data_IF_881189761304
#
_entry.id   IF_881189761304
#
_cell.length_a   1.000
_cell.length_b   1.000
_cell.length_c   1.000
_cell.angle_alpha   90.00
_cell.angle_beta   90.00
_cell.angle_gamma   90.00
#
_symmetry.space_group_name_H-M   'P 1'
#
loop_
_entity.id
_entity.type
_entity.pdbx_description
1 polymer ?
#
# COMPACT_ATOMS: atom_id res chain seq x y z
N UNK A 1 14.63 -24.64 -13.14
CA UNK A 1 14.81 -25.74 -14.17
C UNK A 1 14.54 -25.46 -15.60
N UNK A 2 13.38 -24.59 -16.01
CA UNK A 2 13.42 -24.40 -17.26
C UNK A 2 13.99 -23.43 -17.99
N UNK A 3 15.24 -22.74 -17.04
CA UNK A 3 16.24 -21.49 -17.48
C UNK A 3 17.45 -22.16 -18.42
N UNK A 4 16.91 -23.68 -18.36
CA UNK A 4 18.42 -23.95 -18.25
C UNK A 4 17.92 -25.12 -20.25
N UNK A 5 17.04 -24.60 -20.64
CA UNK A 5 16.11 -25.55 -21.68
C UNK A 5 16.66 -25.20 -23.00
N UNK A 6 17.24 -23.98 -23.01
CA UNK A 6 16.94 -23.40 -24.80
C UNK A 6 15.65 -22.30 -25.07
N UNK A 7 14.59 -22.45 -24.49
CA UNK A 7 13.25 -21.45 -24.23
C UNK A 7 14.02 -20.22 -24.71
N UNK A 8 13.44 -19.34 -25.45
CA UNK A 8 13.38 -17.96 -25.53
C UNK A 8 13.31 -17.06 -24.72
N UNK A 9 14.02 -15.80 -24.02
CA UNK A 9 13.75 -14.95 -23.17
C UNK A 9 12.42 -14.77 -22.99
N UNK A 10 12.11 -14.25 -23.94
CA UNK A 10 10.41 -14.03 -23.99
C UNK A 10 9.51 -14.62 -23.57
N UNK A 11 9.22 -16.04 -23.78
CA UNK A 11 8.42 -17.28 -23.25
C UNK A 11 8.64 -17.71 -21.81
N UNK A 12 10.05 -17.43 -21.65
CA UNK A 12 10.15 -17.25 -20.10
C UNK A 12 9.24 -15.99 -19.26
N UNK A 13 9.43 -14.92 -19.58
CA UNK A 13 9.12 -13.63 -19.04
C UNK A 13 7.39 -13.89 -19.19
N UNK A 14 6.91 -13.82 -20.28
CA UNK A 14 5.24 -14.45 -20.66
C UNK A 14 5.34 -15.30 -19.67
N UNK A 15 5.78 -16.52 -19.39
CA UNK A 15 5.22 -17.55 -18.59
C UNK A 15 5.50 -16.89 -17.01
N UNK A 16 6.33 -15.95 -16.76
CA UNK A 16 6.43 -15.40 -15.15
C UNK A 16 5.30 -14.96 -15.13
N UNK A 17 4.81 -13.68 -15.82
CA UNK A 17 3.90 -12.61 -15.70
C UNK A 17 2.37 -13.86 -15.77
N UNK A 18 2.13 -14.83 -16.53
CA UNK A 18 0.86 -15.58 -16.40
C UNK A 18 1.07 -16.25 -14.89
N UNK A 19 2.00 -16.65 -14.92
CA UNK A 19 1.97 -17.57 -13.33
C UNK A 19 1.62 -16.26 -12.45
N UNK A 20 1.94 -15.11 -12.21
CA UNK A 20 2.07 -13.95 -11.24
C UNK A 20 0.43 -14.23 -11.17
N UNK A 21 -0.31 -13.75 -12.35
CA UNK A 21 -1.62 -13.50 -12.31
C UNK A 21 -2.85 -14.58 -12.33
N UNK A 22 -2.22 -15.84 -12.33
CA UNK A 22 -2.86 -17.03 -12.28
C UNK A 22 -3.16 -16.95 -10.63
N UNK A 23 -1.59 -16.59 -9.98
CA UNK A 23 -1.70 -16.95 -8.68
C UNK A 23 -2.39 -15.69 -7.79
N UNK A 24 -2.03 -14.23 -8.40
CA UNK A 24 -3.55 -13.32 -7.62
C UNK A 24 -4.54 -13.28 -8.01
N UNK A 25 -5.28 -14.08 -9.01
CA UNK A 25 -6.54 -14.27 -9.14
C UNK A 25 -7.49 -15.72 -8.60
N UNK A 26 -6.08 -16.83 -8.09
CA UNK A 26 -6.27 -17.53 -7.56
C UNK A 26 -6.57 -17.71 -5.73
N UNK A 27 -5.67 -16.45 -5.25
CA UNK A 27 -5.56 -16.42 -3.97
C UNK A 27 -6.54 -14.64 -3.55
N UNK A 28 -5.98 -14.22 -4.23
CA UNK A 28 -6.90 -12.31 -3.88
C UNK A 28 -7.93 -12.50 -4.71
N UNK A 29 -8.14 -12.81 -5.52
CA UNK A 29 -9.52 -12.71 -6.58
C UNK A 29 -10.32 -13.86 -5.97
N UNK A 30 -10.18 -14.51 -5.97
CA UNK A 30 -11.09 -15.93 -5.02
C UNK A 30 -12.30 -15.76 -4.85
N UNK A 31 -13.53 -15.92 -5.52
CA UNK A 31 -14.98 -15.68 -5.00
C UNK A 31 -15.24 -13.66 -5.46
N UNK A 32 -14.34 -13.41 -5.77
CA UNK A 32 -14.70 -11.77 -6.15
C UNK A 32 -15.31 -11.99 -7.60
N UNK A 33 -16.11 -11.08 -8.11
CA UNK A 33 -16.57 -11.11 -9.11
C UNK A 33 -15.85 -9.59 -9.48
N UNK A 34 -15.13 -10.25 -10.77
CA UNK A 34 -14.39 -8.68 -11.41
C UNK A 34 -15.05 -8.09 -12.44
N UNK A 35 -15.98 -6.60 -12.22
CA UNK A 35 -16.62 -6.59 -13.30
C UNK A 35 -16.20 -4.81 -13.98
N UNK A 36 -16.28 -4.80 -15.23
CA UNK A 36 -15.59 -3.97 -15.90
C UNK A 36 -16.10 -2.59 -15.74
N UNK A 37 -15.55 -1.56 -15.42
CA UNK A 37 -14.06 -1.41 -16.25
C UNK A 37 -13.23 -1.52 -14.85
N UNK A 38 -12.26 -2.45 -15.64
CA UNK A 38 -11.32 -3.20 -15.10
C UNK A 38 -10.14 -2.40 -14.82
N UNK A 39 -9.18 -2.05 -13.58
CA UNK A 39 -8.14 -0.78 -13.64
C UNK A 39 -7.39 -1.53 -13.08
N UNK A 40 -5.67 -1.47 -13.68
CA UNK A 40 -4.32 -1.75 -12.81
C UNK A 40 -3.44 -1.05 -12.73
N UNK A 41 -3.14 -0.97 -11.18
CA UNK A 41 -2.64 0.14 -10.53
C UNK A 41 -1.52 -0.26 -9.32
N UNK A 42 -0.66 0.87 -9.40
CA UNK A 42 0.41 0.06 -8.75
C UNK A 42 1.89 0.21 -9.19
N UNK A 43 3.10 0.23 -8.62
CA UNK A 43 4.10 0.19 -9.51
C UNK A 43 4.47 -1.28 -10.61
N UNK A 44 3.38 -2.25 -10.10
CA UNK A 44 3.73 -3.37 -11.02
C UNK A 44 3.05 -2.87 -12.70
N UNK A 45 1.99 -1.95 -12.36
CA UNK A 45 1.38 -1.34 -13.61
C UNK A 45 2.01 -1.12 -14.73
N UNK A 46 3.13 -0.83 -14.52
CA UNK A 46 4.56 -0.45 -15.02
C UNK A 46 4.58 -1.22 -16.15
N UNK A 47 4.71 -2.51 -15.91
CA UNK A 47 4.64 -3.96 -16.56
C UNK A 47 3.77 -4.30 -17.61
N UNK A 48 4.30 -3.94 -18.75
CA UNK A 48 3.18 -4.27 -20.27
C UNK A 48 3.20 -5.60 -19.96
N UNK A 49 3.63 -6.76 -19.49
CA UNK A 49 3.73 -8.09 -19.48
C UNK A 49 2.60 -8.33 -18.75
N UNK A 50 2.71 -8.01 -17.67
CA UNK A 50 1.61 -8.04 -16.46
C UNK A 50 0.22 -7.62 -17.22
N UNK A 51 0.49 -6.40 -17.56
CA UNK A 51 -1.51 -6.24 -18.27
C UNK A 51 -1.83 -6.92 -19.24
N UNK A 52 -1.02 -7.38 -19.69
CA UNK A 52 -1.16 -8.54 -21.27
C UNK A 52 -1.45 -9.62 -20.35
N UNK A 53 -1.13 -10.09 -19.36
CA UNK A 53 -1.42 -11.35 -18.66
C UNK A 53 -2.72 -11.23 -18.26
N UNK A 54 -3.10 -9.80 -17.66
CA UNK A 54 -4.06 -9.74 -16.72
C UNK A 54 -5.61 -10.10 -17.84
N UNK A 55 -5.05 -9.11 -18.78
CA UNK A 55 -6.15 -9.35 -20.58
C UNK A 55 -6.65 -10.61 -20.97
N UNK A 56 -5.18 -11.79 -21.05
CA UNK A 56 -5.73 -12.72 -21.54
C UNK A 56 -6.31 -13.55 -20.31
N UNK A 57 -5.94 -13.68 -19.05
CA UNK A 57 -6.76 -14.58 -17.59
C UNK A 57 -7.88 -13.69 -17.78
N UNK A 58 -8.75 -12.60 -17.46
CA UNK A 58 -9.92 -11.84 -17.24
C UNK A 58 -10.74 -12.30 -18.88
N UNK A 59 -10.29 -12.20 -19.85
CA UNK A 59 -10.76 -12.18 -21.34
C UNK A 59 -11.50 -11.02 -21.39
N UNK A 60 -10.76 -9.69 -20.47
CA UNK A 60 -11.49 -8.23 -20.48
C UNK A 60 -10.55 -7.03 -20.69
N UNK A 61 -10.74 -5.74 -21.30
CA UNK A 61 -10.29 -4.84 -21.30
C UNK A 61 -9.53 -4.55 -20.10
N UNK A 62 -8.08 -4.64 -19.37
CA UNK A 62 -7.38 -3.97 -18.54
C UNK A 62 -6.81 -2.32 -18.63
N UNK A 63 -7.36 -1.58 -17.65
CA UNK A 63 -7.06 0.00 -18.49
C UNK A 63 -5.81 0.45 -17.09
N UNK A 64 -4.62 0.94 -17.64
CA UNK A 64 -3.65 1.33 -16.64
C UNK A 64 -3.65 2.71 -17.01
N UNK A 65 -3.85 3.56 -15.26
CA UNK A 65 -4.47 5.02 -15.82
C UNK A 65 -2.78 5.58 -15.71
N UNK A 66 -2.61 6.54 -16.37
CA UNK A 66 -1.38 7.64 -16.43
C UNK A 66 -0.52 7.74 -15.13
N UNK A 67 -1.65 7.97 -13.97
CA UNK A 67 -0.55 8.02 -12.77
C UNK A 67 -0.62 6.53 -12.08
N UNK A 68 -0.79 5.69 -12.49
CA UNK A 68 -1.02 4.66 -11.80
C UNK A 68 -0.01 4.30 -10.72
N UNK A 69 1.32 4.72 -10.39
CA UNK A 69 2.44 4.79 -9.54
C UNK A 69 1.95 5.72 -8.34
N UNK A 70 0.86 6.58 -8.20
CA UNK A 70 0.66 7.69 -7.35
C UNK A 70 -0.77 7.77 -7.25
N UNK A 71 -1.57 6.80 -7.46
CA UNK A 71 -3.22 7.01 -7.26
C UNK A 71 -3.32 6.95 -5.98
N UNK A 72 -2.84 6.04 -5.00
CA UNK A 72 -2.92 6.08 -3.89
C UNK A 72 -2.56 7.36 -2.76
N UNK A 73 -2.05 8.46 -3.39
CA UNK A 73 -1.45 9.93 -2.99
C UNK A 73 -2.62 10.72 -3.61
N UNK A 74 -2.87 10.75 -4.73
CA UNK A 74 -4.12 11.77 -5.30
C UNK A 74 -5.40 11.15 -4.91
N UNK A 75 -5.79 9.84 -4.26
CA UNK A 75 -7.27 9.46 -3.65
C UNK A 75 -6.47 10.08 -2.13
N UNK A 76 -5.88 10.29 -1.26
CA UNK A 76 -5.25 10.69 -0.10
C UNK A 76 -5.73 12.19 -0.15
N UNK A 77 -5.09 13.07 -1.37
CA UNK A 77 -5.37 14.31 -1.67
C UNK A 77 -6.74 14.67 -1.61
N UNK A 78 -7.47 14.00 -2.25
CA UNK A 78 -8.95 13.93 -2.66
C UNK A 78 -9.72 13.63 -1.29
N UNK A 79 -9.57 12.94 -0.59
CA UNK A 79 -9.75 13.10 0.86
C UNK A 79 -9.58 14.11 2.24
N UNK A 80 -8.46 14.47 2.02
CA UNK A 80 -8.19 15.92 2.51
C UNK A 80 -8.75 16.56 2.05
N UNK A 81 -8.87 17.30 0.43
CA UNK A 81 -9.88 18.03 0.25
C UNK A 81 -11.63 18.12 0.53
N UNK A 82 -12.03 16.87 0.56
CA UNK A 82 -13.49 16.48 0.75
C UNK A 82 -13.27 17.34 2.73
N UNK A 83 -12.56 16.30 3.34
CA UNK A 83 -12.55 16.84 4.76
C UNK A 83 -12.37 18.10 4.80
N UNK A 84 -11.67 18.86 4.11
CA UNK A 84 -11.64 20.33 4.57
C UNK A 84 -12.73 21.62 3.81
N UNK A 85 -13.39 20.94 2.72
CA UNK A 85 -14.77 21.39 2.30
C UNK A 85 -15.72 21.63 3.11
N UNK A 86 -15.77 20.11 3.39
CA UNK A 86 -16.68 19.86 4.71
C UNK A 86 -16.70 20.52 6.45
N UNK A 87 -15.56 20.97 6.96
CA UNK A 87 -14.96 21.29 7.91
C UNK A 87 -14.78 22.99 8.16
N UNK A 88 -14.12 23.06 6.68
CA UNK A 88 -13.66 24.46 6.96
C UNK A 88 -12.69 24.77 7.76
N UNK A 89 -11.55 23.67 7.62
CA UNK A 89 -10.50 23.65 9.40
C UNK A 89 -9.95 22.36 8.45
N UNK A 90 -8.34 22.99 8.65
CA UNK A 90 -7.33 21.93 8.26
C UNK A 90 -6.35 21.54 9.61
N UNK A 91 -5.76 20.40 10.25
CA UNK A 91 -4.95 20.30 10.95
C UNK A 91 -3.31 19.80 9.89
N UNK A 92 -3.28 20.70 8.69
CA UNK A 92 -2.26 20.46 8.29
C UNK A 92 -1.11 21.30 8.89
N UNK A 93 0.61 20.68 9.63
CA UNK A 93 1.76 20.76 10.44
C UNK A 93 2.51 21.81 9.23
N UNK A 94 2.29 21.99 8.45
CA UNK A 94 3.20 22.73 7.45
C UNK A 94 3.83 21.81 6.54
N UNK A 95 4.67 22.37 5.50
CA UNK A 95 6.02 21.59 4.95
C UNK A 95 7.24 21.73 5.69
N UNK A 96 7.49 22.64 6.76
CA UNK A 96 8.60 22.45 7.60
C UNK A 96 8.88 20.96 8.23
N UNK A 97 7.34 20.17 8.42
CA UNK A 97 7.33 18.73 9.22
C UNK A 97 8.28 18.14 8.22
N UNK A 98 8.52 18.13 7.36
CA UNK A 98 9.28 17.50 6.55
C UNK A 98 10.65 17.41 6.68
N UNK A 99 11.47 18.34 7.29
CA UNK A 99 12.40 18.93 7.47
C UNK A 99 12.58 18.55 9.01
N UNK A 100 11.69 18.21 9.94
CA UNK A 100 11.69 17.79 11.17
C UNK A 100 11.90 16.38 11.91
N UNK A 101 12.58 17.20 12.89
CA UNK A 101 13.51 15.73 13.36
C UNK A 101 12.69 14.74 13.71
N UNK A 102 12.65 13.50 13.47
CA UNK A 102 11.75 12.26 13.66
C UNK A 102 13.07 10.90 14.27
N UNK A 103 12.33 10.75 15.71
CA UNK A 103 13.22 9.59 15.99
C UNK A 103 12.97 8.61 15.72
N UNK A 104 12.68 7.82 15.67
CA UNK A 104 12.34 5.96 15.50
C UNK A 104 13.52 4.92 16.24
N UNK A 105 12.47 4.47 17.16
CA UNK A 105 12.73 3.42 18.01
C UNK A 105 11.85 2.09 18.02
N UNK A 106 11.75 0.83 18.86
CA UNK A 106 11.40 -0.07 18.90
C UNK A 106 11.24 -0.79 20.44
N UNK A 107 10.09 -1.22 21.04
CA UNK A 107 10.75 -2.13 22.21
C UNK A 107 9.69 -3.53 22.29
N UNK A 108 9.95 -4.37 22.91
CA UNK A 108 9.29 -5.78 22.88
C UNK A 108 7.94 -5.95 23.62
N UNK A 109 6.80 -5.83 23.03
CA UNK A 109 5.47 -6.05 24.09
C UNK A 109 5.27 -7.35 24.94
N UNK A 110 6.03 -6.97 26.30
CA UNK A 110 5.91 -7.62 27.35
C UNK A 110 4.21 -8.14 27.95
N UNK A 111 3.55 -7.75 27.32
CA UNK A 111 2.04 -7.89 27.81
C UNK A 111 1.09 -8.95 27.03
N UNK A 112 1.77 -9.74 26.03
CA UNK A 112 0.67 -10.78 25.33
C UNK A 112 2.17 -11.49 24.87
N UNK A 113 1.77 -13.06 24.45
CA UNK A 113 2.78 -14.54 23.83
C UNK A 113 2.95 -14.11 22.91
N UNK A 114 2.42 -12.97 22.47
CA UNK A 114 2.90 -12.57 20.28
C UNK A 114 4.44 -11.90 20.61
N UNK A 115 4.25 -11.30 21.49
CA UNK A 115 6.18 -10.42 21.75
C UNK A 115 6.25 -9.35 20.24
N UNK A 116 5.25 -8.79 20.67
CA UNK A 116 5.30 -7.90 19.52
C UNK A 116 5.97 -6.99 19.45
N UNK A 117 6.87 -6.52 18.44
CA UNK A 117 7.91 -5.66 18.13
C UNK A 117 6.91 -4.38 17.75
N UNK A 118 7.16 -3.33 18.70
CA UNK A 118 6.18 -2.19 18.94
C UNK A 118 7.36 -0.73 18.17
N UNK A 119 7.05 -0.37 17.08
CA UNK A 119 8.00 0.44 16.67
C UNK A 119 7.17 2.27 17.15
N UNK A 120 8.09 2.82 17.51
CA UNK A 120 7.58 4.64 17.66
C UNK A 120 8.25 5.21 17.20
N UNK A 121 7.63 6.43 16.89
CA UNK A 121 7.94 7.26 16.07
C UNK A 121 8.09 8.90 17.45
N UNK A 122 8.65 9.47 17.31
CA UNK A 122 8.71 10.92 18.33
C UNK A 122 9.22 11.99 17.31
N UNK A 123 8.50 12.90 17.96
CA UNK A 123 9.04 14.81 17.07
C UNK A 123 9.70 14.74 18.11
N UNK A 124 10.64 15.19 18.40
CA UNK A 124 11.58 15.73 19.48
C UNK A 124 11.69 14.37 20.59
N UNK A 125 10.37 15.34 21.91
CA UNK A 125 10.72 14.60 22.93
C UNK A 125 8.89 13.79 23.01
N UNK A 126 8.15 14.49 21.86
CA UNK A 126 6.94 13.83 21.90
C UNK A 126 6.24 12.85 21.21
N UNK A 127 5.98 11.47 21.53
CA UNK A 127 5.56 10.52 21.00
C UNK A 127 3.94 11.12 20.11
N UNK A 128 4.42 10.93 18.48
CA UNK A 128 3.55 10.89 17.71
C UNK A 128 2.70 9.63 17.42
N UNK A 129 3.88 8.44 17.39
CA UNK A 129 2.62 7.23 16.83
C UNK A 129 3.45 6.05 17.21
N UNK A 130 2.35 4.92 17.57
CA UNK A 130 2.97 3.32 17.64
C UNK A 130 2.26 2.56 16.49
N UNK A 131 3.04 1.30 16.51
CA UNK A 131 2.49 0.53 15.80
C UNK A 131 3.18 -0.68 15.84
N UNK A 132 2.75 -2.31 15.14
CA UNK A 132 3.24 -3.12 15.01
C UNK A 132 2.83 -4.22 15.67
N UNK A 133 1.94 -3.53 16.90
CA UNK A 133 1.05 -4.76 18.15
C UNK A 133 0.19 -5.81 17.13
N UNK A 134 -0.05 -7.02 17.22
CA UNK A 134 -1.17 -7.92 17.17
C UNK A 134 -2.18 -7.97 18.05
N UNK A 135 -2.06 -7.26 19.29
CA UNK A 135 -2.51 -7.45 20.47
C UNK A 135 -3.62 -6.33 20.61
N UNK A 136 -3.63 -5.26 19.84
CA UNK A 136 -4.32 -4.37 19.87
C UNK A 136 -4.21 -2.94 21.21
N UNK A 137 -2.90 -3.90 22.13
CA UNK A 137 -2.77 -2.73 23.01
C UNK A 137 -2.17 -1.36 22.80
N UNK A 138 -1.69 -1.61 21.14
CA UNK A 138 -0.75 -0.21 20.91
C UNK A 138 -1.30 0.72 19.87
N UNK A 139 -2.10 -0.32 19.11
CA UNK A 139 -2.16 0.03 17.92
C UNK A 139 -4.07 1.61 18.14
N UNK A 140 -3.88 1.63 19.19
CA UNK A 140 -5.63 2.80 19.63
C UNK A 140 -4.61 3.26 21.21
N UNK A 141 -4.12 5.12 20.97
CA UNK A 141 -4.46 6.14 21.26
C UNK A 141 -3.99 7.28 20.80
N UNK A 142 -4.71 7.90 19.81
CA UNK A 142 -4.54 8.99 19.59
C UNK A 142 -4.34 9.86 21.00
N UNK A 143 -3.26 10.92 21.06
CA UNK A 143 -2.96 11.35 21.91
C UNK A 143 -3.46 12.69 21.36
N UNK A 144 -5.13 12.87 21.77
CA UNK A 144 -5.32 14.11 22.10
C UNK A 144 -4.56 15.28 22.95
N UNK A 145 -3.63 15.93 22.22
CA UNK A 145 -3.55 17.14 22.64
C UNK A 145 -3.91 18.21 22.13
N UNK A 146 -5.18 18.70 22.30
CA UNK A 146 -5.37 20.15 22.24
C UNK A 146 -4.49 21.06 23.12
N UNK A 147 -3.76 22.10 22.02
CA UNK A 147 -2.48 22.95 22.96
C UNK A 147 -2.25 23.78 21.49
N UNK A 148 -3.22 24.91 21.01
CA UNK A 148 -3.19 25.87 21.23
C UNK A 148 -4.23 26.67 20.72
#
# INVERSE_FOLDING_TARGET
HKQQMGHKLEDILAGLCEALVRNFLSNLGKGKELLEPIVFQGGVAANVGMKEAFIRSLEEEVIVPQHYDVMGAIGAAILAREKVERSNTTSFKGFETATANFLQSSFECSGCANSCEIIQIHEEEHLLARWGDRCGKWSARQTAQSGA
#
